data_IF_785228712495
#
_entry.id   IF_785228712495
#
_cell.length_a   1.000
_cell.length_b   1.000
_cell.length_c   1.000
_cell.angle_alpha   90.00
_cell.angle_beta   90.00
_cell.angle_gamma   90.00
#
_symmetry.space_group_name_H-M   'P 1'
#
loop_
_entity.id
_entity.type
_entity.pdbx_description
1 polymer ?
#
# COMPACT_ATOMS: atom_id res chain seq x y z
N UNK A 1 -6.01 -13.36 -10.97
CA UNK A 1 -5.41 -13.65 -10.12
C UNK A 1 -5.17 -12.11 -9.79
N UNK A 2 -4.47 -11.98 -8.87
CA UNK A 2 -4.01 -10.42 -8.51
C UNK A 2 -2.17 -10.54 -8.26
N UNK A 3 -1.66 -9.75 -9.26
CA UNK A 3 -0.26 -9.94 -9.36
C UNK A 3 0.23 -8.43 -8.17
N UNK A 4 -0.53 -7.47 -8.09
CA UNK A 4 -0.29 -6.13 -7.85
C UNK A 4 -1.51 -5.51 -6.87
N UNK A 5 -0.62 -4.86 -5.98
CA UNK A 5 -1.82 -4.41 -5.11
C UNK A 5 -1.34 -2.73 -4.40
N UNK A 6 -1.23 -1.87 -4.88
CA UNK A 6 -0.89 -0.45 -5.22
C UNK A 6 -1.62 0.27 -3.85
N UNK A 7 -0.92 0.57 -2.40
CA UNK A 7 -1.54 1.76 -1.48
C UNK A 7 -1.48 2.98 -2.04
N UNK A 8 -1.56 3.87 -2.50
CA UNK A 8 -1.43 5.73 -2.14
C UNK A 8 -1.32 5.44 -0.49
N UNK A 9 0.09 6.30 -0.55
CA UNK A 9 0.76 6.79 0.79
C UNK A 9 0.20 8.21 0.97
N UNK A 10 -0.55 8.97 -0.44
CA UNK A 10 -0.91 10.22 -0.27
C UNK A 10 -2.69 10.97 -1.13
N UNK A 11 -2.73 11.23 -0.64
CA UNK A 11 -3.97 11.63 -1.60
C UNK A 11 -3.79 11.95 -3.31
N UNK A 12 -4.40 11.37 -4.03
CA UNK A 12 -4.07 11.37 -5.37
C UNK A 12 -4.43 12.50 -6.05
N UNK A 13 -4.17 13.14 -7.02
CA UNK A 13 -4.02 14.32 -7.81
C UNK A 13 -2.21 15.16 -7.91
N UNK A 14 -1.55 15.47 -6.98
CA UNK A 14 -0.59 16.38 -6.93
C UNK A 14 0.70 15.68 -6.16
N UNK A 15 1.80 16.37 -6.89
CA UNK A 15 3.09 15.87 -6.22
C UNK A 15 3.27 16.52 -4.61
N UNK A 16 4.27 15.78 -4.22
CA UNK A 16 4.99 16.48 -3.17
C UNK A 16 4.27 16.71 -1.61
N UNK A 17 2.91 15.83 -1.97
CA UNK A 17 2.19 15.27 -0.87
C UNK A 17 3.26 15.04 0.13
N UNK A 18 3.01 15.23 1.81
CA UNK A 18 3.91 14.33 2.73
C UNK A 18 3.01 12.93 3.09
N UNK A 19 3.76 11.82 3.40
CA UNK A 19 3.23 10.94 3.95
C UNK A 19 1.91 10.81 5.07
N UNK A 20 0.82 9.99 4.14
CA UNK A 20 -0.22 9.49 5.36
C UNK A 20 0.26 8.15 6.14
N UNK A 21 0.55 8.16 7.56
CA UNK A 21 0.63 7.05 8.46
C UNK A 21 0.02 6.17 8.76
N UNK A 22 -1.56 6.37 7.79
CA UNK A 22 -2.25 5.26 8.24
C UNK A 22 -2.61 4.89 6.78
N UNK A 23 -1.30 4.90 6.07
CA UNK A 23 -1.17 3.94 4.86
C UNK A 23 -0.45 2.23 5.64
N UNK A 24 0.24 2.87 6.22
CA UNK A 24 1.07 1.92 6.89
C UNK A 24 -0.19 0.86 7.89
N UNK A 25 -1.31 1.18 8.68
CA UNK A 25 -2.02 0.15 8.11
C UNK A 25 -2.63 -0.79 7.61
N UNK A 26 -2.63 -0.01 6.31
CA UNK A 26 -3.49 -1.08 4.98
C UNK A 26 -2.30 -1.85 4.88
N UNK A 27 -1.20 -1.05 4.74
CA UNK A 27 0.32 -2.09 4.46
C UNK A 27 0.01 -3.11 5.44
N UNK A 28 -0.55 -3.00 6.90
CA UNK A 28 0.00 -4.18 7.96
C UNK A 28 -1.36 -4.54 7.71
N UNK A 29 -2.42 -4.74 7.20
CA UNK A 29 -4.06 -5.68 6.84
C UNK A 29 -3.50 -6.28 5.94
N UNK A 30 -3.09 -5.79 4.45
CA UNK A 30 -2.98 -6.79 3.42
C UNK A 30 -1.96 -7.92 4.04
N UNK A 31 -0.50 -7.00 4.08
CA UNK A 31 -0.03 -8.41 4.53
C UNK A 31 -0.11 -9.75 5.16
N UNK A 32 -1.34 -9.34 6.38
CA UNK A 32 -1.75 -10.00 6.83
C UNK A 32 -2.93 -10.89 6.25
N UNK A 33 -3.61 -10.43 5.90
CA UNK A 33 -4.39 -11.22 4.35
C UNK A 33 -3.74 -12.32 3.76
N UNK A 34 -2.58 -11.86 2.79
CA UNK A 34 -1.91 -11.94 2.03
C UNK A 34 -1.43 -13.31 2.96
N UNK A 35 -0.98 -13.28 4.04
CA UNK A 35 -0.26 -14.72 4.37
C UNK A 35 -1.29 -15.51 4.64
N UNK A 36 -2.67 -15.27 5.56
CA UNK A 36 -3.60 -15.82 6.18
C UNK A 36 -4.49 -16.82 4.56
N UNK A 37 -4.13 -16.40 3.61
CA UNK A 37 -4.94 -16.76 2.39
C UNK A 37 -4.21 -16.71 1.45
N UNK A 38 -2.14 -17.54 1.17
CA UNK A 38 -1.30 -17.64 0.73
C UNK A 38 -1.58 -17.52 -0.77
N UNK A 39 -1.79 -15.57 -0.18
CA UNK A 39 -1.91 -15.46 -1.60
C UNK A 39 -0.55 -15.01 -2.18
N UNK A 40 0.27 -14.68 -3.33
CA UNK A 40 0.92 -13.79 -3.91
C UNK A 40 1.61 -12.78 -4.48
N UNK A 41 0.87 -11.78 -4.05
CA UNK A 41 0.72 -10.45 -5.00
C UNK A 41 1.45 -9.61 -4.30
N UNK A 42 2.18 -8.90 -4.87
CA UNK A 42 3.04 -7.54 -4.24
C UNK A 42 2.27 -6.20 -3.56
N UNK A 43 2.86 -6.19 -2.61
CA UNK A 43 2.16 -4.32 -2.34
C UNK A 43 3.35 -3.92 -2.84
N UNK A 44 2.43 -2.47 -3.62
CA UNK A 44 3.43 -1.19 -3.82
C UNK A 44 3.03 -0.26 -3.08
N UNK A 45 3.68 0.85 -2.76
CA UNK A 45 3.21 1.88 -1.58
C UNK A 45 4.03 3.27 -2.94
N UNK A 46 3.01 4.04 -3.01
CA UNK A 46 2.66 5.19 -3.92
C UNK A 46 2.59 6.72 -3.32
N UNK A 47 3.94 7.31 -2.97
CA UNK A 47 4.04 8.84 -3.37
C UNK A 47 4.41 8.99 -1.53
N UNK A 48 5.06 10.65 -1.64
CA UNK A 48 5.74 10.95 -0.26
C UNK A 48 6.33 9.74 0.55
N UNK A 49 7.23 9.40 -0.41
CA UNK A 49 8.22 8.06 0.17
C UNK A 49 9.90 9.21 0.06
N UNK A 50 10.79 9.05 1.00
CA UNK A 50 11.93 10.28 1.50
C UNK A 50 13.14 9.24 1.70
#
# INVERSE_FOLDING_TARGET
DIDLVLIMSVNPGFGGQAFIPAALEKIRVLAEQRRKENRHFIIEVDGGID
#
